data_IF_474245927441
#
_entry.id   IF_474245927441
#
_cell.length_a   1.000
_cell.length_b   1.000
_cell.length_c   1.000
_cell.angle_alpha   90.00
_cell.angle_beta   90.00
_cell.angle_gamma   90.00
#
_symmetry.space_group_name_H-M   'P 1'
#
loop_
_entity.id
_entity.type
_entity.pdbx_description
1 polymer ?
#
# COMPACT_ATOMS: atom_id res chain seq x y z
N UNK A 1 44.57 -27.95 -13.05
CA UNK A 1 43.01 -28.05 -13.21
C UNK A 1 42.64 -27.15 -11.89
N UNK A 2 42.48 -25.91 -11.59
CA UNK A 2 41.95 -25.23 -10.62
C UNK A 2 40.95 -24.19 -11.18
N UNK A 3 40.81 -24.17 -12.08
CA UNK A 3 39.62 -23.01 -12.97
C UNK A 3 37.80 -23.18 -12.37
N UNK A 4 37.60 -24.00 -12.01
CA UNK A 4 36.72 -24.84 -11.44
C UNK A 4 36.14 -24.45 -9.90
N UNK A 5 36.86 -24.38 -8.89
CA UNK A 5 37.09 -23.88 -7.60
C UNK A 5 36.44 -22.63 -7.57
N UNK A 6 37.62 -21.69 -8.34
CA UNK A 6 37.39 -20.21 -7.92
C UNK A 6 36.75 -19.52 -8.67
N UNK A 7 35.97 -19.92 -9.91
CA UNK A 7 34.37 -19.62 -10.05
C UNK A 7 33.33 -19.83 -9.31
N UNK A 8 33.47 -21.16 -9.07
CA UNK A 8 32.19 -21.21 -7.43
C UNK A 8 32.58 -20.81 -6.84
N UNK A 9 33.87 -20.01 -6.12
CA UNK A 9 33.80 -18.88 -5.06
C UNK A 9 33.77 -17.91 -5.72
N UNK A 10 33.71 -17.49 -6.48
CA UNK A 10 33.23 -15.86 -6.72
C UNK A 10 32.28 -15.82 -7.13
N UNK A 11 31.23 -16.99 -7.48
CA UNK A 11 29.79 -17.15 -7.90
C UNK A 11 29.13 -16.75 -6.29
N UNK A 12 29.58 -17.54 -5.54
CA UNK A 12 29.22 -17.59 -4.16
C UNK A 12 29.73 -16.48 -3.30
N UNK A 13 30.40 -16.13 -3.55
CA UNK A 13 31.02 -14.37 -3.03
C UNK A 13 29.76 -13.52 -3.39
N UNK A 14 29.36 -13.43 -4.84
CA UNK A 14 28.49 -12.37 -5.58
C UNK A 14 27.24 -12.97 -5.10
N UNK A 15 26.72 -14.19 -4.00
CA UNK A 15 25.08 -14.51 -4.17
C UNK A 15 25.39 -13.44 -2.37
N UNK A 16 26.63 -13.66 -2.07
CA UNK A 16 26.43 -13.01 -0.49
C UNK A 16 26.62 -12.00 -0.58
N UNK A 17 26.85 -10.65 -1.45
CA UNK A 17 26.85 -9.57 -1.77
C UNK A 17 25.60 -9.25 -2.04
N UNK A 18 25.24 -10.10 -3.29
CA UNK A 18 23.57 -9.93 -3.78
C UNK A 18 22.69 -10.07 -2.31
N UNK A 19 22.96 -11.05 -1.47
CA UNK A 19 21.81 -11.38 -0.22
C UNK A 19 22.17 -10.32 0.90
N UNK A 20 23.42 -9.39 0.80
CA UNK A 20 23.05 -8.26 1.53
C UNK A 20 22.70 -7.18 1.14
N UNK A 21 23.17 -6.51 -0.20
CA UNK A 21 22.23 -5.90 -0.98
C UNK A 21 20.74 -5.83 -0.92
N UNK A 22 20.20 -6.91 -0.68
CA UNK A 22 18.52 -7.15 -0.67
C UNK A 22 18.54 -7.23 1.10
N UNK A 23 19.21 -7.55 1.95
CA UNK A 23 18.99 -7.06 3.26
C UNK A 23 18.84 -5.70 3.10
N UNK A 24 19.17 -5.11 3.34
CA UNK A 24 19.36 -3.67 2.85
C UNK A 24 17.99 -2.98 1.99
N UNK A 25 17.97 -3.23 1.15
CA UNK A 25 16.58 -3.02 0.40
C UNK A 25 15.19 -3.63 1.25
N UNK A 26 14.92 -4.94 1.99
CA UNK A 26 14.39 -5.13 2.70
C UNK A 26 14.00 -4.50 4.02
N UNK A 27 14.89 -3.72 4.53
CA UNK A 27 14.88 -2.76 5.62
C UNK A 27 14.11 -1.12 5.67
N UNK A 28 14.15 -1.48 4.23
CA UNK A 28 13.86 0.49 3.68
C UNK A 28 12.22 0.17 3.42
N UNK A 29 12.29 -1.45 3.20
CA UNK A 29 10.48 -1.07 2.43
C UNK A 29 9.55 -0.71 3.55
N UNK A 30 9.55 -0.66 5.26
CA UNK A 30 8.73 -0.79 6.39
C UNK A 30 8.27 1.00 6.25
N UNK A 31 10.06 1.81 5.76
CA UNK A 31 10.25 3.19 5.83
C UNK A 31 9.32 3.88 4.63
N UNK A 32 9.55 3.13 3.53
CA UNK A 32 8.71 3.73 2.44
C UNK A 32 7.03 3.29 2.43
N UNK A 33 6.57 2.78 3.23
CA UNK A 33 5.42 1.97 3.24
C UNK A 33 4.99 3.11 4.56
N UNK A 34 5.69 3.65 5.89
CA UNK A 34 5.01 5.03 6.82
C UNK A 34 4.94 5.99 5.74
N UNK A 35 5.80 6.41 5.20
CA UNK A 35 6.09 7.68 4.23
C UNK A 35 4.91 7.97 3.41
N UNK A 36 4.44 6.49 2.52
CA UNK A 36 3.80 6.86 1.77
C UNK A 36 2.37 6.82 2.66
N UNK A 37 1.85 5.82 3.23
CA UNK A 37 0.85 6.24 3.88
C UNK A 37 0.29 7.38 4.96
N UNK A 38 1.33 7.44 5.79
CA UNK A 38 1.67 9.01 6.25
C UNK A 38 1.23 10.39 5.54
N UNK A 39 2.84 10.44 4.28
CA UNK A 39 2.06 11.30 3.35
C UNK A 39 0.93 11.60 2.63
N UNK A 40 0.24 10.09 2.12
CA UNK A 40 -1.12 10.17 1.49
C UNK A 40 -2.09 10.61 2.56
N UNK A 41 -2.07 10.20 3.56
CA UNK A 41 -3.07 10.28 5.23
C UNK A 41 -3.04 11.78 5.41
N UNK A 42 -1.95 12.59 5.31
CA UNK A 42 -1.68 13.87 6.07
C UNK A 42 -2.69 14.81 4.77
N UNK A 43 -2.21 14.33 3.47
CA UNK A 43 -2.81 14.84 2.14
C UNK A 43 -4.42 14.64 1.85
N UNK A 44 -4.80 14.05 2.65
CA UNK A 44 -6.10 13.39 2.76
C UNK A 44 -7.07 14.68 3.87
N UNK A 45 -6.15 14.37 5.15
CA UNK A 45 -6.88 15.25 5.77
C UNK A 45 -6.88 17.28 5.66
N UNK A 46 -5.61 17.90 5.07
CA UNK A 46 -5.28 18.93 4.85
C UNK A 46 -6.04 19.64 4.04
N UNK A 47 -6.22 18.62 2.90
CA UNK A 47 -7.27 19.10 1.56
C UNK A 47 -8.39 19.35 2.15
N UNK A 48 -8.95 20.26 1.63
CA UNK A 48 -10.42 21.32 1.83
C UNK A 48 -11.15 22.10 0.48
N UNK A 49 -10.42 21.20 -0.41
CA UNK A 49 -11.03 21.15 -1.74
C UNK A 49 -12.39 20.09 -1.87
N UNK A 50 -12.39 20.04 -2.94
CA UNK A 50 -13.70 19.26 -3.23
C UNK A 50 -13.85 17.70 -2.98
N UNK A 51 -14.75 17.53 -2.46
CA UNK A 51 -14.77 15.82 -1.95
C UNK A 51 -14.69 14.64 -2.85
N UNK A 52 -14.89 14.80 -4.77
CA UNK A 52 -14.13 14.05 -5.38
C UNK A 52 -12.86 13.71 -5.22
N UNK A 53 -11.95 14.88 -5.37
CA UNK A 53 -10.27 15.00 -4.92
C UNK A 53 -10.31 13.98 -3.65
N UNK A 54 -11.00 14.24 -2.41
CA UNK A 54 -10.83 13.60 -1.10
C UNK A 54 -10.37 12.15 -1.78
N UNK A 55 -12.12 11.48 -2.73
CA UNK A 55 -11.90 10.23 -2.87
C UNK A 55 -11.07 9.38 -3.25
N UNK A 56 -10.48 10.65 -4.04
CA UNK A 56 -9.45 9.77 -5.23
C UNK A 56 -8.27 9.85 -4.85
N UNK A 57 -7.94 10.58 -3.56
CA UNK A 57 -6.83 10.44 -2.81
C UNK A 57 -6.83 9.38 -1.77
N UNK A 58 -8.46 9.41 -0.92
CA UNK A 58 -8.39 8.11 -0.22
C UNK A 58 -8.05 6.28 -0.78
N UNK A 59 -8.94 6.26 -2.35
CA UNK A 59 -9.19 5.52 -3.45
C UNK A 59 -7.21 5.14 -3.63
N UNK A 60 -6.64 5.79 -3.68
CA UNK A 60 -4.92 5.95 -4.38
C UNK A 60 -4.45 5.14 -2.63
N UNK A 61 -4.50 5.86 -1.62
CA UNK A 61 -4.43 5.79 -0.18
C UNK A 61 -4.60 4.26 0.12
N UNK A 62 -5.73 3.53 -0.35
CA UNK A 62 -5.87 2.00 -0.36
C UNK A 62 -5.56 1.50 -1.62
N UNK A 63 -5.57 1.44 -2.69
CA UNK A 63 -4.42 0.78 -3.58
C UNK A 63 -2.84 1.01 -3.17
N UNK A 64 -2.24 2.13 -2.74
CA UNK A 64 -0.53 2.20 -2.32
C UNK A 64 -0.47 1.26 -1.32
N UNK A 65 -1.31 0.96 -0.52
CA UNK A 65 -1.60 -0.03 0.82
C UNK A 65 -1.55 -1.63 0.17
N UNK A 66 -2.25 -1.87 -1.11
CA UNK A 66 -2.07 -3.40 -1.72
C UNK A 66 -0.82 -3.46 -2.90
N UNK A 67 -0.42 -2.52 -3.07
CA UNK A 67 0.93 -2.07 -3.58
C UNK A 67 2.13 -2.88 -2.75
N UNK A 68 1.97 -2.22 -1.43
CA UNK A 68 3.36 -2.80 -0.36
C UNK A 68 2.62 -3.47 0.02
N UNK A 69 1.72 -4.69 0.11
CA UNK A 69 1.58 -6.01 0.27
C UNK A 69 2.14 -6.84 -0.74
N UNK A 70 1.66 -6.73 -2.01
CA UNK A 70 2.47 -7.33 -3.38
C UNK A 70 4.16 -7.08 -3.37
N UNK A 71 4.88 -5.65 -3.04
CA UNK A 71 6.37 -5.73 -2.69
C UNK A 71 6.41 -6.37 -1.75
N UNK A 72 6.31 -6.08 -0.51
CA UNK A 72 6.85 -7.25 0.68
C UNK A 72 6.50 -9.18 0.03
N UNK A 73 5.94 -9.21 -0.36
CA UNK A 73 5.48 -10.20 -1.21
C UNK A 73 6.96 -10.44 -1.84
N UNK A 74 6.62 -10.09 -2.63
CA UNK A 74 7.83 -10.16 -3.48
C UNK A 74 9.60 -9.88 -3.72
N UNK A 75 9.69 -9.05 -2.32
CA UNK A 75 11.29 -8.93 -1.79
C UNK A 75 11.57 -10.58 -0.84
N UNK A 76 10.21 -10.73 -0.19
CA UNK A 76 10.70 -12.30 0.67
C UNK A 76 10.83 -13.19 -0.29
N UNK A 77 9.87 -13.29 -1.72
CA UNK A 77 10.30 -15.05 -2.29
C UNK A 77 11.60 -14.42 -2.94
N UNK A 78 12.18 -13.37 -3.36
CA UNK A 78 13.55 -13.52 -3.77
C UNK A 78 14.66 -13.92 -2.96
N UNK A 79 14.69 -13.27 -1.39
CA UNK A 79 15.49 -13.78 -0.57
C UNK A 79 15.36 -15.01 -0.47
N UNK A 80 14.23 -15.64 -0.65
CA UNK A 80 14.41 -17.15 -0.05
C UNK A 80 15.18 -17.89 -1.19
N UNK A 81 14.54 -17.62 -2.62
CA UNK A 81 15.43 -18.29 -3.83
C UNK A 81 16.74 -18.13 -3.63
N UNK A 82 17.34 -16.87 -2.92
CA UNK A 82 18.94 -16.83 -2.69
C UNK A 82 19.56 -17.34 -1.69
N UNK A 83 18.35 -17.62 -0.25
CA UNK A 83 19.32 -18.70 0.51
C UNK A 83 19.23 -19.80 -0.05
N UNK A 84 18.35 -20.45 -0.63
CA UNK A 84 18.15 -21.49 -1.27
C UNK A 84 19.94 -22.09 -2.13
N UNK A 85 20.07 -21.07 -2.72
CA UNK A 85 20.95 -21.11 -4.10
C UNK A 85 22.31 -21.22 -2.71
N UNK A 86 22.74 -20.52 -1.89
CA UNK A 86 23.21 -20.36 -0.50
C UNK A 86 23.48 -21.85 0.20
N UNK A 87 22.51 -22.37 0.51
CA UNK A 87 22.44 -23.32 1.42
C UNK A 87 22.55 -24.83 0.34
N UNK A 88 22.21 -24.66 -0.74
CA UNK A 88 22.23 -26.00 -1.64
C UNK A 88 23.27 -25.97 -2.05
N UNK A 89 24.54 -24.62 -2.34
CA UNK A 89 26.29 -24.89 -2.39
C UNK A 89 26.47 -25.12 -1.27
N UNK A 90 26.38 -25.19 -0.01
CA UNK A 90 27.32 -25.31 1.51
C UNK A 90 26.56 -27.03 1.72
N UNK A 91 25.58 -27.44 1.14
CA UNK A 91 25.06 -28.71 1.40
C UNK A 91 24.64 -28.85 2.87
N UNK A 92 24.07 -27.80 2.70
CA UNK A 92 23.23 -27.59 4.47
C UNK A 92 21.82 -27.86 4.35
N UNK A 93 21.08 -28.62 5.00
CA UNK A 93 20.00 -28.96 5.05
C UNK A 93 18.65 -26.89 5.47
N UNK A 94 18.31 -27.21 4.43
CA UNK A 94 17.04 -25.82 4.36
C UNK A 94 16.62 -25.38 5.56
N UNK A 95 16.71 -24.29 5.93
CA UNK A 95 16.08 -23.24 7.16
C UNK A 95 14.37 -23.52 7.25
N UNK A 96 13.97 -23.74 7.86
CA UNK A 96 11.85 -23.91 7.36
C UNK A 96 11.99 -22.55 7.74
N UNK A 97 11.76 -21.37 6.83
CA UNK A 97 11.92 -20.33 6.88
C UNK A 97 10.07 -19.93 6.98
N UNK A 98 9.35 -19.74 8.42
CA UNK A 98 8.14 -19.05 8.38
C UNK A 98 7.39 -17.62 7.86
N UNK A 99 6.16 -17.88 7.17
CA UNK A 99 5.53 -16.63 6.70
C UNK A 99 4.95 -15.84 7.61
N UNK A 100 5.22 -16.41 8.90
CA UNK A 100 4.25 -15.99 9.75
C UNK A 100 4.21 -14.27 10.11
N UNK A 101 5.27 -13.60 10.32
CA UNK A 101 5.57 -12.32 10.25
C UNK A 101 4.85 -11.57 9.26
N UNK A 102 5.08 -12.06 7.64
CA UNK A 102 4.83 -11.29 6.24
C UNK A 102 3.42 -11.55 6.26
N UNK A 103 2.80 -12.51 6.88
CA UNK A 103 1.27 -13.12 6.99
C UNK A 103 0.26 -11.51 7.90
N UNK A 104 1.21 -11.52 9.32
CA UNK A 104 0.75 -10.37 9.98
C UNK A 104 0.78 -9.37 9.46
N UNK A 105 1.75 -8.72 8.56
CA UNK A 105 1.99 -7.43 8.50
C UNK A 105 1.03 -7.24 6.95
N UNK A 106 0.72 -8.49 6.52
CA UNK A 106 -0.21 -8.73 5.34
C UNK A 106 -1.65 -8.68 5.59
N UNK A 107 -1.73 -8.61 6.09
CA UNK A 107 -3.40 -8.47 6.79
C UNK A 107 -3.73 -7.34 7.54
N UNK A 108 -2.55 -6.71 7.95
CA UNK A 108 -2.68 -5.31 8.61
C UNK A 108 -2.64 -4.32 7.60
N UNK A 109 -2.15 -4.55 6.79
CA UNK A 109 -2.57 -3.68 5.31
C UNK A 109 -3.77 -3.56 4.67
N UNK A 110 -3.80 -5.00 4.34
CA UNK A 110 -4.83 -5.20 3.91
C UNK A 110 -6.18 -4.45 4.61
N UNK A 111 -6.09 -4.65 5.70
CA UNK A 111 -7.51 -4.19 6.52
C UNK A 111 -7.60 -2.70 6.79
N UNK A 112 -6.59 -2.19 6.80
CA UNK A 112 -6.15 -0.77 6.55
C UNK A 112 -6.49 0.05 5.37
N UNK A 113 -6.26 -0.85 4.29
CA UNK A 113 -6.64 -0.80 2.49
C UNK A 113 -7.83 -0.90 2.46
N UNK A 114 -8.45 -1.69 2.87
CA UNK A 114 -9.81 -2.11 2.43
C UNK A 114 -10.91 -1.43 3.33
N UNK A 115 -10.57 -0.69 4.31
CA UNK A 115 -11.30 0.69 5.17
C UNK A 115 -10.99 1.55 4.68
N UNK A 116 -9.59 2.16 4.18
CA UNK A 116 -9.49 3.31 3.04
C UNK A 116 -10.37 3.48 2.07
N UNK A 117 -10.70 2.17 1.30
CA UNK A 117 -11.36 1.61 0.13
C UNK A 117 -12.52 2.39 0.35
N UNK A 118 -12.96 1.58 1.27
CA UNK A 118 -15.03 1.37 1.94
C UNK A 118 -15.08 2.67 2.58
N UNK A 119 -14.10 3.59 2.83
CA UNK A 119 -14.67 5.01 3.03
C UNK A 119 -14.60 6.18 2.18
N UNK A 120 -13.66 6.18 1.03
CA UNK A 120 -14.02 5.99 -0.08
C UNK A 120 -15.60 6.08 -0.80
N UNK A 121 -15.79 4.80 -0.93
CA UNK A 121 -17.16 4.17 -0.86
C UNK A 121 -18.07 4.71 -0.49
N UNK A 122 -18.47 4.97 0.50
CA UNK A 122 -19.27 5.58 1.67
C UNK A 122 -19.55 6.62 1.52
N UNK A 123 -17.96 7.76 1.59
CA UNK A 123 -18.20 8.66 0.66
C UNK A 123 -19.38 8.96 -0.65
N UNK A 124 -18.99 8.55 -1.49
CA UNK A 124 -20.18 8.54 -2.42
C UNK A 124 -21.68 8.59 -2.38
N UNK A 125 -21.54 7.81 -1.19
CA UNK A 125 -23.66 7.54 -0.92
C UNK A 125 -24.04 9.03 -0.23
N UNK A 126 -23.10 9.60 0.32
CA UNK A 126 -23.72 10.87 0.52
C UNK A 126 -24.31 12.25 -0.43
N UNK A 127 -23.57 12.17 -2.15
CA UNK A 127 -23.71 12.28 -2.59
C UNK A 127 -25.08 11.94 -3.96
N UNK A 128 -26.02 10.65 -3.40
CA UNK A 128 -26.45 9.77 -4.28
C UNK A 128 -27.86 10.13 -3.33
N UNK A 129 -27.77 10.67 -2.08
CA UNK A 129 -29.17 11.18 -1.27
C UNK A 129 -29.55 12.55 -2.16
N UNK A 130 -30.65 13.07 -2.69
CA UNK A 130 -31.25 13.62 -3.20
C UNK A 130 -31.84 14.35 -1.89
N UNK A 131 -31.09 14.91 -1.14
CA UNK A 131 -31.61 15.78 -0.07
C UNK A 131 -31.29 17.74 -0.77
N UNK A 132 -30.73 17.95 -1.83
CA UNK A 132 -30.39 19.43 -2.14
C UNK A 132 -31.83 19.36 -3.43
N UNK A 133 -32.46 19.07 -3.39
CA UNK A 133 -33.30 19.13 -4.62
C UNK A 133 -34.90 20.05 -3.80
N UNK A 134 -35.27 19.33 -2.40
CA UNK A 134 -36.27 19.67 -1.90
C UNK A 134 -35.71 21.05 -0.82
N UNK A 135 -34.78 21.27 -0.55
CA UNK A 135 -34.20 22.66 0.31
C UNK A 135 -34.55 23.66 -1.02
N UNK A 136 -33.60 23.44 -1.93
CA UNK A 136 -33.85 24.83 -2.82
C UNK A 136 -35.39 24.97 -3.98
N UNK A 137 -35.89 23.97 -3.86
CA UNK A 137 -37.19 23.98 -4.00
C UNK A 137 -37.85 25.09 -3.05
N UNK A 138 -38.09 24.76 -1.56
CA UNK A 138 -38.44 25.42 -0.53
C UNK A 138 -38.15 26.61 -0.30
N UNK A 139 -37.12 26.62 -0.22
CA UNK A 139 -36.04 28.69 -0.81
C UNK A 139 -36.87 29.29 -2.10
N UNK A 140 -36.68 28.77 -2.73
CA UNK A 140 -37.30 29.12 -4.32
C UNK A 140 -38.90 29.59 -4.15
N UNK A 141 -39.86 28.57 -3.34
CA UNK A 141 -41.04 29.39 -3.34
C UNK A 141 -41.05 30.46 -1.94
N UNK A 142 -40.72 30.41 -1.31
CA UNK A 142 -40.34 31.47 -0.41
C UNK A 142 -39.94 32.47 -0.80
N UNK A 143 -38.56 33.04 -1.49
CA UNK A 143 -38.55 33.91 -2.33
C UNK A 143 -39.85 34.92 -3.25
N UNK A 144 -40.68 33.95 -4.03
CA UNK A 144 -41.76 34.09 -4.94
C UNK A 144 -43.03 34.87 -4.11
N UNK A 145 -43.29 34.00 -2.91
CA UNK A 145 -44.40 34.42 -1.97
C UNK A 145 -43.76 35.98 -1.46
N UNK A 146 -42.85 36.35 -0.94
CA UNK A 146 -41.86 37.72 -0.71
C UNK A 146 -42.48 39.11 -1.73
N UNK A 147 -42.12 37.93 -2.61
CA UNK A 147 -42.15 39.48 -3.72
C UNK A 147 -43.65 40.01 -4.35
N UNK A 148 -44.47 39.16 -3.62
CA UNK A 148 -46.24 39.06 -4.51
C UNK A 148 -46.43 39.85 -2.54
N UNK A 149 -45.64 40.14 -2.32
CA UNK A 149 -46.47 41.07 -0.56
C UNK A 149 -46.48 42.07 -0.43
N UNK A 150 -45.62 43.14 -2.11
CA UNK A 150 -45.34 44.38 -2.01
C UNK A 150 -45.92 44.80 -3.32
#
# INVERSE_FOLDING_TARGET
>A
MTNGSEKEIQIFNQWCEDFRSLQTVFWRVPFFAITITGGIGAAVIAFDGAVEIKRLLLAFAGLSNFVLIAIAWRVRQIMERLLIKTFAFEGLDKPKTGFFVLKCFSALFFIIGALLIYASLFFTGEMLSPKDSNSQLEESAKVIVIENQH
#
